data_IF_786868995837
#
_entry.id   IF_786868995837
#
_cell.length_a   1.000
_cell.length_b   1.000
_cell.length_c   1.000
_cell.angle_alpha   90.00
_cell.angle_beta   90.00
_cell.angle_gamma   90.00
#
_symmetry.space_group_name_H-M   'P 1'
#
loop_
_entity.id
_entity.type
_entity.pdbx_description
1 polymer ?
#
# COMPACT_ATOMS: atom_id res chain seq x y z
N UNK A 1 18.88 2.66 -5.31
CA UNK A 1 17.95 1.20 -5.52
C UNK A 1 16.35 1.23 -5.74
N UNK A 2 15.62 0.49 -6.05
CA UNK A 2 14.40 0.38 -6.48
C UNK A 2 13.92 -0.75 -5.75
N UNK A 3 13.26 -0.97 -4.53
CA UNK A 3 12.54 -2.30 -4.44
C UNK A 3 10.85 -2.19 -3.93
N UNK A 4 10.35 -3.27 -4.56
CA UNK A 4 8.61 -3.25 -4.03
C UNK A 4 8.42 -3.05 -2.95
N UNK A 5 7.81 -2.34 -2.21
CA UNK A 5 7.08 -1.89 -0.98
C UNK A 5 6.88 -3.51 -0.16
N UNK A 6 5.82 -4.36 -0.91
CA UNK A 6 5.13 -5.07 -0.74
C UNK A 6 5.45 -6.64 -1.90
N UNK A 7 4.80 -7.70 -1.42
CA UNK A 7 5.03 -9.21 -1.91
C UNK A 7 4.41 -8.67 -3.06
N UNK A 8 3.99 -9.84 -4.65
CA UNK A 8 3.16 -9.58 -5.50
C UNK A 8 2.07 -9.74 -5.25
N UNK A 9 0.78 -9.03 -5.59
CA UNK A 9 -0.30 -9.05 -5.68
C UNK A 9 -1.42 -8.88 -7.11
N UNK A 10 -2.12 -9.86 -6.94
CA UNK A 10 -3.26 -9.55 -7.98
C UNK A 10 -2.36 -10.62 -9.34
N UNK A 11 -3.44 -10.79 -10.38
CA UNK A 11 -3.34 -11.29 -11.52
C UNK A 11 -2.50 -10.74 -12.20
N UNK A 12 -2.81 -9.40 -12.75
CA UNK A 12 -2.33 -8.15 -13.24
C UNK A 12 -0.79 -8.58 -13.51
N UNK A 13 0.63 -8.76 -13.88
CA UNK A 13 1.51 -8.51 -13.36
C UNK A 13 2.05 -7.25 -14.37
N UNK A 14 1.58 -6.62 -14.68
CA UNK A 14 1.96 -5.00 -14.74
C UNK A 14 1.77 -4.22 -13.73
N UNK A 15 0.40 -4.48 -13.01
CA UNK A 15 0.61 -3.72 -11.57
C UNK A 15 1.14 -3.87 -10.22
N UNK A 16 1.98 -5.21 -11.08
CA UNK A 16 2.62 -5.95 -9.50
C UNK A 16 3.54 -4.97 -8.98
N UNK A 17 4.00 -4.67 -7.67
CA UNK A 17 4.58 -3.89 -7.17
C UNK A 17 6.26 -4.17 -7.08
N UNK A 18 6.64 -5.48 -8.06
CA UNK A 18 7.86 -5.85 -8.30
C UNK A 18 8.19 -5.34 -10.05
N UNK A 19 7.02 -5.31 -10.33
CA UNK A 19 6.86 -4.97 -11.96
C UNK A 19 7.20 -3.48 -11.99
N UNK A 20 6.38 -2.81 -11.02
CA UNK A 20 6.83 -1.05 -11.07
C UNK A 20 8.06 -0.85 -10.41
N UNK A 21 8.42 -1.52 -9.80
CA UNK A 21 9.53 -1.57 -8.96
C UNK A 21 11.23 -1.40 -10.23
N UNK A 22 10.65 -2.29 -10.95
CA UNK A 22 11.51 -3.01 -12.48
C UNK A 22 11.98 -2.35 -13.12
N UNK A 23 10.75 -1.59 -13.76
CA UNK A 23 10.22 -0.30 -14.72
C UNK A 23 11.23 1.10 -14.24
N UNK A 24 10.46 1.40 -12.64
CA UNK A 24 10.91 2.20 -12.70
C UNK A 24 11.97 2.89 -12.38
N UNK A 25 13.10 1.29 -11.48
CA UNK A 25 14.98 1.57 -11.85
C UNK A 25 15.31 1.59 -13.30
N UNK A 26 14.63 0.95 -13.82
CA UNK A 26 15.19 0.72 -15.63
C UNK A 26 15.48 2.25 -16.04
N UNK A 27 14.36 2.98 -15.76
CA UNK A 27 13.98 4.14 -16.31
C UNK A 27 14.96 5.13 -15.74
N UNK A 28 15.23 4.80 -14.25
CA UNK A 28 16.06 5.59 -13.69
C UNK A 28 17.71 5.82 -13.82
N UNK A 29 17.40 4.41 -14.30
CA UNK A 29 19.35 3.79 -14.37
C UNK A 29 19.48 3.47 -13.22
N UNK A 30 18.58 2.64 -12.43
CA UNK A 30 18.84 2.59 -11.09
C UNK A 30 19.45 0.65 -11.08
N UNK A 31 19.42 0.70 -10.54
CA UNK A 31 19.57 -1.16 -9.35
C UNK A 31 18.35 -1.64 -9.29
N UNK A 32 17.68 -2.62 -9.20
CA UNK A 32 16.37 -3.57 -8.56
C UNK A 32 16.71 -4.67 -7.87
N UNK A 33 15.84 -4.93 -6.60
CA UNK A 33 15.51 -6.57 -5.95
C UNK A 33 14.49 -6.38 -6.05
N UNK A 34 13.82 -7.62 -6.26
CA UNK A 34 12.30 -8.49 -6.66
C UNK A 34 12.35 -8.99 -5.05
N UNK A 35 10.87 -8.98 -4.77
CA UNK A 35 10.44 -9.60 -3.24
C UNK A 35 9.43 -10.42 -3.60
N UNK A 36 9.93 -11.61 -3.84
CA UNK A 36 9.54 -13.39 -4.41
C UNK A 36 8.71 -13.99 -3.23
N UNK A 37 7.58 -13.01 -2.98
CA UNK A 37 6.23 -13.43 -1.72
C UNK A 37 5.25 -13.00 -2.08
N UNK A 38 4.19 -13.81 -2.34
CA UNK A 38 2.68 -13.17 -2.67
C UNK A 38 2.30 -12.19 -1.24
N UNK A 39 1.38 -11.55 -1.52
CA UNK A 39 1.01 -10.30 -1.09
C UNK A 39 -0.27 -10.92 -0.05
N UNK A 40 -0.44 -12.16 -0.20
CA UNK A 40 -1.88 -12.85 0.49
C UNK A 40 -1.65 -14.37 1.35
N UNK A 41 -0.26 -14.31 1.72
CA UNK A 41 0.42 -15.62 2.79
C UNK A 41 0.13 -15.86 4.07
N UNK A 42 -0.49 -16.65 5.05
CA UNK A 42 -1.03 -16.63 5.90
C UNK A 42 0.24 -15.87 6.60
N UNK A 43 0.28 -15.04 8.10
CA UNK A 43 1.35 -15.09 9.16
C UNK A 43 2.00 -16.19 9.27
N UNK A 44 1.98 -17.42 9.59
CA UNK A 44 2.43 -18.27 9.98
C UNK A 44 3.54 -18.81 8.30
N UNK A 45 2.67 -18.94 7.17
CA UNK A 45 3.74 -18.67 6.11
C UNK A 45 4.42 -17.81 5.81
N UNK A 46 4.42 -16.34 5.90
CA UNK A 46 5.38 -15.28 5.75
C UNK A 46 6.53 -15.73 6.99
N UNK A 47 6.21 -15.96 8.15
CA UNK A 47 7.38 -16.28 8.95
C UNK A 47 8.03 -17.11 8.83
N UNK A 48 7.44 -18.41 8.44
CA UNK A 48 8.67 -19.46 7.68
C UNK A 48 9.09 -19.00 7.00
N UNK A 49 8.74 -18.17 5.87
CA UNK A 49 9.26 -18.05 4.60
C UNK A 49 10.48 -17.05 5.27
N UNK A 50 10.64 -15.71 5.70
CA UNK A 50 11.01 -15.16 6.55
C UNK A 50 12.75 -15.62 7.59
N UNK A 51 11.82 -16.97 7.85
CA UNK A 51 12.99 -17.80 8.92
C UNK A 51 14.19 -18.47 8.06
N UNK A 52 13.78 -19.04 6.89
CA UNK A 52 14.19 -20.15 5.91
C UNK A 52 14.74 -19.52 4.77
N UNK A 53 14.32 -18.25 4.47
CA UNK A 53 14.92 -17.75 2.63
C UNK A 53 15.68 -16.53 3.29
N UNK A 54 16.76 -16.27 3.56
CA UNK A 54 17.85 -15.34 3.65
C UNK A 54 17.70 -14.45 2.69
N UNK A 55 17.43 -14.53 1.36
CA UNK A 55 17.03 -13.79 -0.11
C UNK A 55 15.65 -12.85 0.28
N UNK A 56 14.71 -13.44 0.50
CA UNK A 56 13.77 -12.96 0.85
C UNK A 56 14.11 -12.09 1.89
N UNK A 57 15.03 -12.19 3.36
CA UNK A 57 14.44 -12.00 4.24
C UNK A 57 15.36 -10.19 4.15
N UNK A 58 16.74 -10.67 3.36
CA UNK A 58 17.52 -9.38 2.75
C UNK A 58 16.49 -8.72 1.66
N UNK A 59 15.62 -8.67 1.21
CA UNK A 59 14.81 -7.95 0.29
C UNK A 59 13.49 -7.24 1.70
N UNK A 60 13.78 -7.84 2.18
CA UNK A 60 13.00 -7.21 2.99
C UNK A 60 13.41 -6.18 4.05
N UNK A 61 14.53 -6.72 4.85
CA UNK A 61 15.58 -5.83 5.33
C UNK A 61 15.72 -4.28 4.69
N UNK A 62 15.75 -4.25 3.38
CA UNK A 62 16.07 -3.85 2.78
C UNK A 62 15.30 -2.36 1.86
N UNK A 63 13.85 -3.36 2.03
CA UNK A 63 12.47 -2.28 1.85
C UNK A 63 12.31 -1.61 3.22
N UNK A 64 12.43 -2.30 4.43
CA UNK A 64 12.58 -1.29 5.53
C UNK A 64 13.48 -0.23 5.74
N UNK A 65 14.11 0.16 5.29
CA UNK A 65 15.39 1.02 5.16
C UNK A 65 15.19 2.04 4.32
N UNK A 66 13.97 1.81 3.04
CA UNK A 66 13.90 3.16 2.56
C UNK A 66 14.20 4.11 2.60
N UNK A 67 14.90 5.09 1.75
CA UNK A 67 14.82 6.84 1.76
C UNK A 67 13.34 6.95 1.35
N UNK A 68 12.79 6.92 0.59
CA UNK A 68 11.42 6.86 -0.32
C UNK A 68 10.34 6.06 -0.53
N UNK A 69 9.20 6.36 0.25
CA UNK A 69 8.06 5.48 -0.48
C UNK A 69 7.27 6.18 -1.54
N UNK A 70 6.46 5.44 -2.33
CA UNK A 70 6.16 5.46 -2.86
C UNK A 70 4.54 4.74 -3.25
N UNK A 71 3.39 4.85 -2.70
CA UNK A 71 2.39 4.20 -2.94
C UNK A 71 0.94 4.92 -3.75
N UNK A 72 0.21 3.81 -4.18
CA UNK A 72 -1.06 4.63 -4.74
C UNK A 72 -2.03 4.93 -3.15
N UNK A 73 -3.31 5.45 -3.83
CA UNK A 73 -4.36 4.85 -2.83
C UNK A 73 -5.83 4.28 -3.47
N UNK A 74 -6.06 3.23 -2.83
CA UNK A 74 -7.89 2.67 -3.34
C UNK A 74 -8.32 2.89 -2.54
N UNK A 75 -10.14 2.71 -3.27
CA UNK A 75 -11.23 2.10 -2.56
C UNK A 75 -11.01 1.38 -1.79
N UNK A 76 -11.41 1.07 -0.52
CA UNK A 76 -11.19 -0.08 0.20
C UNK A 76 -11.97 -1.66 -0.42
N UNK A 77 -13.85 -1.29 -0.95
CA UNK A 77 -14.04 -2.67 -1.93
C UNK A 77 -13.37 -2.59 -2.77
N UNK A 78 -12.69 -1.76 -3.73
CA UNK A 78 -11.73 -1.96 -4.70
C UNK A 78 -10.49 -3.03 -4.16
N UNK A 79 -9.70 -2.81 -3.33
CA UNK A 79 -8.92 -3.13 -3.12
C UNK A 79 -9.20 -4.33 -2.56
N UNK A 80 -10.28 -4.83 -1.46
CA UNK A 80 -10.82 -5.99 -1.17
C UNK A 80 -10.87 -6.87 -2.00
N UNK A 81 -11.47 -6.32 -3.04
CA UNK A 81 -11.77 -7.61 -4.45
C UNK A 81 -10.46 -8.17 -5.06
N UNK A 82 -9.59 -7.41 -5.17
CA UNK A 82 -7.95 -7.29 -6.02
C UNK A 82 -7.59 -8.57 -4.92
N UNK A 83 -7.56 -7.88 -4.01
CA UNK A 83 -6.81 -9.43 -2.57
C UNK A 83 -7.85 -10.50 -2.64
N UNK A 84 -8.90 -10.95 -3.49
CA UNK A 84 -10.20 -11.79 -3.21
C UNK A 84 -10.39 -12.08 -2.16
N UNK A 85 -10.85 -11.46 -1.28
CA UNK A 85 -11.39 -11.54 0.14
C UNK A 85 -12.54 -11.91 0.08
N UNK A 86 -13.25 -12.64 0.98
CA UNK A 86 -14.39 -13.22 0.75
C UNK A 86 -15.42 -12.45 1.11
N UNK A 87 -16.33 -12.52 0.20
CA UNK A 87 -17.48 -11.63 0.09
C UNK A 87 -18.16 -10.97 1.74
N UNK A 88 -18.19 -11.51 2.36
CA UNK A 88 -18.38 -11.78 3.34
C UNK A 88 -17.68 -10.69 4.35
N UNK A 89 -16.25 -11.09 4.49
CA UNK A 89 -14.98 -9.98 5.19
C UNK A 89 -15.24 -8.84 4.33
N UNK A 90 -15.64 -8.54 3.16
CA UNK A 90 -15.48 -6.98 2.24
C UNK A 90 -16.09 -6.43 2.70
N UNK A 91 -17.68 -7.29 3.26
CA UNK A 91 -18.92 -6.67 3.48
C UNK A 91 -18.75 -6.40 5.52
N UNK A 92 -18.36 -7.31 6.04
CA UNK A 92 -17.35 -6.31 7.22
C UNK A 92 -16.26 -5.57 7.47
N UNK A 93 -15.41 -5.38 6.04
CA UNK A 93 -14.60 -3.96 6.61
C UNK A 93 -15.45 -2.64 6.18
N UNK A 94 -16.16 -2.64 5.02
CA UNK A 94 -17.01 -1.73 5.13
C UNK A 94 -18.18 -1.32 5.85
N UNK A 95 -18.73 -1.87 6.52
CA UNK A 95 -19.89 -2.07 7.57
C UNK A 95 -18.76 -1.35 8.80
N UNK A 96 -17.48 -1.43 9.37
CA UNK A 96 -16.66 -1.46 10.27
C UNK A 96 -15.92 0.23 9.99
N UNK A 97 -16.07 0.46 8.42
CA UNK A 97 -16.75 2.21 7.99
C UNK A 97 -15.08 2.14 7.28
N UNK A 98 -14.16 1.33 6.50
CA UNK A 98 -13.21 1.29 5.85
C UNK A 98 -13.52 2.14 4.46
N UNK A 99 -12.93 3.14 4.33
CA UNK A 99 -13.31 3.25 2.86
C UNK A 99 -11.77 3.74 1.72
N UNK A 100 -10.69 3.62 2.37
CA UNK A 100 -9.48 3.91 1.42
C UNK A 100 -8.59 2.62 1.88
N UNK A 101 -8.07 2.53 0.90
CA UNK A 101 -6.60 0.91 1.36
C UNK A 101 -5.34 1.91 0.56
N UNK A 102 -4.20 1.86 1.63
CA UNK A 102 -2.85 2.06 0.92
C UNK A 102 -2.43 0.95 1.67
N UNK A 103 -1.47 0.30 0.66
CA UNK A 103 -0.20 -0.62 1.09
C UNK A 103 -0.67 -1.90 2.06
N UNK A 104 -1.58 -2.11 2.27
CA UNK A 104 -2.92 -3.54 2.72
C UNK A 104 -3.11 -2.71 3.55
N UNK A 105 -3.31 -1.67 4.16
CA UNK A 105 -3.96 -0.19 5.37
C UNK A 105 -5.25 -0.17 5.39
N UNK A 106 -5.82 -0.41 5.30
CA UNK A 106 -7.47 -0.28 5.12
C UNK A 106 -7.73 0.65 6.23
N UNK A 107 -8.57 1.83 6.10
CA UNK A 107 -8.76 3.01 6.39
C UNK A 107 -9.81 3.64 6.79
N UNK A 108 -10.01 3.80 7.94
CA UNK A 108 -11.91 4.69 8.05
C UNK A 108 -11.71 6.42 7.67
N UNK A 109 -12.66 6.68 7.28
CA UNK A 109 -12.46 8.60 6.50
C UNK A 109 -12.42 9.21 7.90
N UNK A 110 -12.20 9.12 9.22
CA UNK A 110 -11.62 9.59 10.55
C UNK A 110 -10.26 8.98 10.56
N UNK A 111 -9.24 8.28 10.00
CA UNK A 111 -8.08 8.17 10.18
C UNK A 111 -8.07 6.95 10.46
N UNK A 112 -9.15 6.36 11.11
CA UNK A 112 -8.89 5.20 12.35
C UNK A 112 -8.60 3.83 11.11
N UNK A 113 -7.76 3.03 11.64
CA UNK A 113 -6.90 1.85 10.79
C UNK A 113 -8.46 0.63 11.19
N UNK A 114 -9.39 0.54 9.92
CA UNK A 114 -10.08 -0.75 10.22
C UNK A 114 -9.20 -1.95 10.03
N UNK A 115 -8.69 -2.62 9.41
CA UNK A 115 -7.75 -3.91 9.03
C UNK A 115 -6.37 -3.29 8.69
N UNK A 116 -5.55 -4.47 8.43
CA UNK A 116 -4.35 -4.95 8.29
C UNK A 116 -3.92 -5.48 7.82
N UNK A 117 -3.46 -5.84 6.28
CA UNK A 117 -3.56 -7.47 5.58
C UNK A 117 -2.01 -7.47 5.96
N UNK A 118 -1.42 -9.13 6.03
CA UNK A 118 -0.33 -9.86 6.36
C UNK A 118 0.75 -9.78 5.27
N UNK A 119 1.22 -8.53 5.17
CA UNK A 119 2.42 -8.41 4.00
C UNK A 119 3.59 -9.26 4.47
N UNK A 120 4.62 -9.86 3.31
CA UNK A 120 6.01 -9.72 2.97
C UNK A 120 6.35 -8.25 2.75
N UNK A 121 6.79 -7.75 3.07
CA UNK A 121 7.58 -6.21 2.90
C UNK A 121 7.33 -5.23 4.04
N UNK A 122 6.69 -3.79 3.93
CA UNK A 122 6.83 -2.68 4.44
C UNK A 122 5.19 -2.84 5.96
N UNK A 123 5.50 -2.71 6.95
CA UNK A 123 4.36 -2.66 8.15
C UNK A 123 4.57 -1.23 8.41
N UNK A 124 2.76 -0.88 8.90
CA UNK A 124 2.69 0.36 9.37
C UNK A 124 3.85 0.79 10.37
N UNK A 125 4.78 -0.09 11.33
CA UNK A 125 5.11 0.43 12.18
C UNK A 125 6.70 0.63 11.94
N UNK A 126 6.93 0.26 10.61
CA UNK A 126 8.14 0.86 9.51
C UNK A 126 8.13 2.74 8.92
N UNK A 127 6.84 2.53 8.89
CA UNK A 127 6.49 4.67 8.35
C UNK A 127 7.85 5.06 8.88
N UNK A 128 7.55 5.15 10.31
CA UNK A 128 8.43 6.05 10.96
C UNK A 128 9.55 6.26 10.72
N UNK A 129 10.31 4.93 10.21
CA UNK A 129 11.88 4.68 9.63
C UNK A 129 12.36 5.50 8.29
N UNK A 130 11.15 5.29 7.63
CA UNK A 130 10.97 5.89 6.17
C UNK A 130 11.49 7.52 5.80
N UNK A 131 12.09 7.73 5.26
CA UNK A 131 12.64 9.54 4.89
C UNK A 131 11.70 10.32 4.12
N UNK A 132 10.68 10.12 3.34
CA UNK A 132 9.87 10.45 2.77
C UNK A 132 8.45 9.61 2.26
N UNK A 133 7.18 9.60 2.25
CA UNK A 133 6.26 8.98 2.09
C UNK A 133 5.02 9.63 0.84
N UNK A 134 5.01 9.43 -0.28
CA UNK A 134 4.93 9.72 -1.38
C UNK A 134 3.20 9.06 -1.90
N UNK A 135 2.57 9.53 -1.92
CA UNK A 135 0.82 9.24 -2.95
C UNK A 135 0.69 9.83 -3.52
N UNK A 136 0.15 8.64 -4.50
CA UNK A 136 0.19 9.06 -5.88
C UNK A 136 -1.69 8.58 -6.22
N UNK A 137 -3.08 9.30 -6.09
CA UNK A 137 -4.39 9.14 -6.21
C UNK A 137 -4.80 10.39 -7.08
N UNK A 138 -5.63 10.04 -7.81
CA UNK A 138 -6.48 11.06 -8.70
C UNK A 138 -7.92 10.70 -8.39
N UNK A 139 -8.79 11.26 -8.75
CA UNK A 139 -10.42 11.06 -9.45
C UNK A 139 -11.27 11.48 -8.10
N UNK A 140 -12.16 12.18 -8.46
CA UNK A 140 -13.50 12.58 -7.61
C UNK A 140 -13.87 11.42 -6.49
N UNK A 141 -13.98 10.59 -7.67
CA UNK A 141 -14.19 9.05 -6.77
C UNK A 141 -13.28 8.44 -5.92
N UNK A 142 -12.24 8.81 -5.47
CA UNK A 142 -11.12 8.48 -4.82
C UNK A 142 -11.35 9.22 -3.32
N UNK A 143 -11.97 10.92 -3.57
CA UNK A 143 -11.29 11.63 -2.29
C UNK A 143 -11.68 11.17 -1.03
N UNK A 144 -12.90 10.48 -0.60
CA UNK A 144 -12.26 9.63 0.60
C UNK A 144 -11.59 8.87 1.24
N UNK A 145 -11.51 8.16 -0.16
CA UNK A 145 -9.93 7.01 -0.06
C UNK A 145 -8.83 7.92 0.55
N UNK A 146 -8.86 9.50 -0.73
CA UNK A 146 -7.28 9.60 -0.46
C UNK A 146 -7.22 10.34 1.12
N UNK A 147 -8.69 10.66 1.44
CA UNK A 147 -8.67 11.52 2.72
C UNK A 147 -8.72 10.52 4.18
N UNK A 148 -8.88 9.54 3.78
CA UNK A 148 -8.77 8.53 4.76
C UNK A 148 -7.24 8.42 5.13
N UNK A 149 -6.81 8.07 3.98
CA UNK A 149 -5.08 7.19 4.47
C UNK A 149 -4.22 8.68 4.63
N UNK A 150 -4.59 9.72 3.99
CA UNK A 150 -4.01 10.95 4.98
C UNK A 150 -4.24 11.21 6.33
N UNK A 151 -5.08 10.67 6.87
CA UNK A 151 -5.35 10.79 8.40
C UNK A 151 -4.82 9.83 9.34
N UNK A 152 -4.88 8.04 8.37
CA UNK A 152 -5.05 7.55 9.11
C UNK A 152 -3.12 7.22 8.87
N UNK A 153 -2.54 7.68 8.41
CA UNK A 153 -0.82 7.48 8.06
C UNK A 153 0.10 8.37 7.90
N UNK A 154 1.40 8.38 7.73
CA UNK A 154 2.05 9.24 7.41
C UNK A 154 2.03 9.95 6.18
N UNK A 155 1.99 11.15 5.66
CA UNK A 155 1.56 11.08 3.98
C UNK A 155 2.61 12.61 4.46
N UNK A 156 3.87 12.69 3.52
CA UNK A 156 4.63 13.68 3.37
C UNK A 156 4.33 14.68 1.89
N UNK A 157 3.66 13.72 1.14
CA UNK A 157 4.05 14.88 -0.53
C UNK A 157 2.44 13.81 -1.26
N UNK A 158 1.13 14.40 -1.33
CA UNK A 158 0.41 13.78 -2.49
C UNK A 158 0.70 14.37 -3.37
N UNK A 159 0.24 13.15 -4.56
CA UNK A 159 0.38 14.21 -5.79
C UNK A 159 -1.06 13.77 -6.62
N UNK A 160 -1.80 14.45 -6.83
CA UNK A 160 -3.12 14.35 -7.40
C UNK A 160 -3.70 15.15 -7.88
N UNK A 161 -5.30 15.22 -8.92
CA UNK A 161 -5.60 15.77 -9.48
C UNK A 161 -6.39 16.86 -8.92
N UNK A 162 -6.85 17.77 -9.66
CA UNK A 162 -8.05 18.97 -9.18
C UNK A 162 -9.11 18.31 -8.76
N UNK A 163 -9.86 17.50 -9.19
CA UNK A 163 -10.70 16.61 -9.39
C UNK A 163 -10.84 16.51 -7.72
N UNK A 164 -9.97 15.27 -7.24
CA UNK A 164 -9.94 14.88 -5.97
C UNK A 164 -9.58 16.41 -4.53
N UNK A 165 -8.52 16.78 -5.69
CA UNK A 165 -8.28 18.34 -4.55
C UNK A 165 -9.65 19.01 -4.03
N UNK A 166 -9.85 19.30 -5.35
CA UNK A 166 -11.20 20.16 -4.81
C UNK A 166 -12.32 19.18 -4.09
N UNK A 167 -12.15 17.94 -3.86
CA UNK A 167 -13.52 16.98 -3.32
C UNK A 167 -13.05 17.31 -1.80
N UNK A 168 -11.60 16.80 -1.97
CA UNK A 168 -10.92 16.76 -0.30
C UNK A 168 -10.91 17.90 0.52
N UNK A 169 -10.66 19.30 -0.19
CA UNK A 169 -10.61 20.71 0.19
C UNK A 169 -11.84 20.70 0.75
N UNK A 170 -12.78 20.55 0.15
CA UNK A 170 -14.70 20.65 0.38
C UNK A 170 -14.69 19.62 1.25
N UNK A 171 -14.41 18.68 1.98
CA UNK A 171 -14.35 17.86 2.87
C UNK A 171 -13.37 18.10 4.56
N UNK A 172 -12.67 18.91 4.18
CA UNK A 172 -11.91 19.43 5.42
C UNK A 172 -12.30 20.79 5.71
N UNK A 173 -13.57 21.42 5.57
CA UNK A 173 -14.02 22.66 6.38
C UNK A 173 -15.10 22.23 6.02
N UNK A 174 -15.95 21.23 6.31
CA UNK A 174 -16.72 20.52 7.24
C UNK A 174 -16.67 19.60 8.31
#
# INVERSE_FOLDING_TARGET
MVVPARGGLGDNVELQANTIATVLAQRMGASYRQLYVPDSVSEEILNSILAEDTGVKAVVDIIKQADILVHGVGQAAVMARHRRMAPEFIQKLLDDGAVGEAFGQYCALDGRQVYMTNNAGLMLQDLPKIGTVIGVAGGRSKAEAILSVIRASRQDILVTDEAAAHCIAEMLED
#
